data_IF_691049174142
#
_entry.id   IF_691049174142
#
_cell.length_a   1.000
_cell.length_b   1.000
_cell.length_c   1.000
_cell.angle_alpha   90.00
_cell.angle_beta   90.00
_cell.angle_gamma   90.00
#
_symmetry.space_group_name_H-M   'P 1'
#
loop_
_entity.id
_entity.type
_entity.pdbx_description
1 polymer ?
#
# COMPACT_ATOMS: atom_id res chain seq x y z
N UNK A 1 3.17 15.07 -6.74
CA UNK A 1 3.91 14.65 -5.87
C UNK A 1 3.80 13.27 -5.69
N UNK A 2 5.26 12.63 -5.61
CA UNK A 2 5.82 11.29 -5.39
C UNK A 2 5.01 10.95 -4.08
N UNK A 3 4.13 10.43 -3.72
CA UNK A 3 4.06 9.84 -2.54
C UNK A 3 4.61 8.20 -1.78
N UNK A 4 6.02 8.32 -1.25
CA UNK A 4 6.62 7.27 -1.54
C UNK A 4 6.98 7.38 -0.03
N UNK A 5 6.39 6.49 1.00
CA UNK A 5 6.68 6.18 2.22
C UNK A 5 6.85 4.77 2.63
N UNK A 6 7.53 4.31 3.63
CA UNK A 6 7.95 3.18 4.28
C UNK A 6 7.09 2.12 4.72
N UNK A 7 6.71 0.86 4.65
CA UNK A 7 5.32 0.42 5.40
C UNK A 7 6.57 -1.57 5.60
N UNK A 8 5.14 -1.98 6.86
CA UNK A 8 5.52 -3.02 7.22
C UNK A 8 4.31 -4.06 7.31
N UNK A 9 4.45 -5.11 6.23
CA UNK A 9 3.27 -6.09 6.39
C UNK A 9 3.69 -6.97 7.11
N UNK A 10 2.79 -7.04 8.21
CA UNK A 10 2.90 -8.48 9.11
C UNK A 10 2.64 -9.86 8.61
N UNK A 11 2.54 -10.58 7.77
CA UNK A 11 2.49 -11.78 7.12
C UNK A 11 2.53 -12.84 8.15
N UNK A 12 1.67 -13.75 7.64
CA UNK A 12 1.10 -14.98 8.61
C UNK A 12 2.94 -15.83 9.66
N UNK A 13 3.63 -15.57 8.85
CA UNK A 13 5.09 -15.79 9.70
C UNK A 13 6.25 -15.38 9.79
N UNK A 14 6.29 -13.62 8.99
CA UNK A 14 7.29 -12.91 8.81
C UNK A 14 6.50 -11.37 8.85
N UNK A 15 7.59 -10.64 9.42
CA UNK A 15 7.70 -9.34 8.92
C UNK A 15 8.45 -8.84 7.47
N UNK A 16 7.64 -7.97 7.15
CA UNK A 16 8.28 -7.94 5.78
C UNK A 16 8.46 -6.14 5.13
N UNK A 17 9.17 -6.34 5.84
CA UNK A 17 9.77 -4.24 5.23
C UNK A 17 9.86 -4.26 3.59
N UNK A 18 9.04 -2.94 3.43
CA UNK A 18 9.16 -2.37 2.02
C UNK A 18 8.98 -0.92 2.22
N UNK A 19 8.90 -0.59 0.70
CA UNK A 19 8.36 0.35 0.57
C UNK A 19 7.22 0.41 -0.19
N UNK A 20 6.04 1.52 -0.16
CA UNK A 20 4.81 2.00 -0.69
C UNK A 20 5.59 3.07 -1.29
N UNK A 21 5.33 3.16 -3.24
CA UNK A 21 4.83 4.34 -4.44
C UNK A 21 3.35 4.65 -4.59
N UNK A 22 2.82 5.52 -4.26
CA UNK A 22 1.79 6.10 -5.18
C UNK A 22 2.02 6.05 -6.68
N UNK A 23 1.29 4.99 -7.42
CA UNK A 23 1.09 5.32 -8.66
C UNK A 23 0.34 5.55 -9.07
N UNK A 24 0.28 6.81 -9.77
CA UNK A 24 -0.70 7.36 -10.61
C UNK A 24 -1.68 6.25 -11.63
N UNK A 25 -2.59 5.94 -11.27
CA UNK A 25 -3.27 5.20 -11.84
C UNK A 25 -4.61 6.13 -13.17
N UNK A 26 -4.24 5.88 -14.19
CA UNK A 26 -5.11 6.39 -15.22
C UNK A 26 -6.61 6.46 -15.04
N UNK A 27 -7.00 8.16 -15.05
CA UNK A 27 -8.63 8.49 -14.70
C UNK A 27 -8.81 8.73 -13.00
N UNK A 28 -7.60 8.88 -12.48
CA UNK A 28 -8.05 9.12 -11.10
C UNK A 28 -8.10 8.20 -9.66
N UNK A 29 -7.80 7.05 -10.93
CA UNK A 29 -7.98 5.94 -9.77
C UNK A 29 -6.44 6.01 -8.97
N UNK A 30 -6.53 6.14 -7.37
CA UNK A 30 -5.74 5.88 -6.54
C UNK A 30 -5.10 4.55 -6.29
N UNK A 31 -4.07 3.95 -7.11
CA UNK A 31 -3.19 2.90 -6.90
C UNK A 31 -1.76 3.23 -6.35
N UNK A 32 -1.39 2.11 -5.65
CA UNK A 32 -0.35 1.64 -4.59
C UNK A 32 0.82 0.40 -4.68
N UNK A 33 1.76 0.92 -5.08
CA UNK A 33 2.66 -0.60 -5.32
C UNK A 33 3.28 -0.71 -3.89
N UNK A 34 3.66 -1.70 -3.28
CA UNK A 34 4.23 -2.08 -2.36
C UNK A 34 5.27 -2.78 -2.57
N UNK A 35 6.67 -2.82 -2.83
CA UNK A 35 8.02 -3.20 -2.70
C UNK A 35 8.83 -3.63 -1.89
N UNK A 36 8.80 -5.28 -1.29
CA UNK A 36 9.97 -5.17 -0.21
C UNK A 36 11.25 -4.64 -0.79
N UNK A 37 11.51 -4.91 0.31
CA UNK A 37 13.35 -4.34 0.31
C UNK A 37 14.76 -5.89 0.14
N UNK A 38 13.54 -6.80 0.26
CA UNK A 38 14.25 -8.13 0.30
C UNK A 38 14.20 -9.10 -1.05
N UNK A 39 12.84 -7.94 -2.05
CA UNK A 39 12.31 -8.16 -3.01
C UNK A 39 11.76 -9.89 -3.13
N UNK A 40 11.49 -10.19 -1.63
CA UNK A 40 10.69 -11.41 -1.67
C UNK A 40 9.15 -11.16 -1.84
N UNK A 41 8.33 -9.69 -2.04
CA UNK A 41 7.48 -9.54 -1.79
C UNK A 41 6.69 -8.02 -2.69
N UNK A 42 6.47 -8.15 -3.76
CA UNK A 42 5.30 -6.79 -4.47
C UNK A 42 3.98 -7.08 -4.41
N UNK A 43 3.39 -6.04 -3.88
CA UNK A 43 1.77 -6.03 -4.35
C UNK A 43 1.45 -4.65 -4.54
N UNK A 44 0.37 -5.25 -5.49
CA UNK A 44 0.13 -3.50 -6.48
C UNK A 44 -1.46 -3.60 -5.75
N UNK A 45 -2.10 -2.58 -5.53
CA UNK A 45 -3.31 -1.96 -4.66
C UNK A 45 -3.80 -1.03 -5.52
N UNK A 46 -4.97 -1.19 -5.94
CA UNK A 46 -6.06 -0.22 -6.63
C UNK A 46 -7.52 0.35 -5.78
N UNK A 47 -7.80 1.17 -5.38
CA UNK A 47 -9.11 1.53 -5.04
C UNK A 47 -9.84 0.99 -5.95
N UNK A 48 -11.47 0.67 -5.66
CA UNK A 48 -12.40 0.23 -6.68
C UNK A 48 -13.33 1.23 -6.55
N UNK A 49 -14.17 1.03 -7.24
CA UNK A 49 -15.26 2.07 -7.76
C UNK A 49 -16.61 1.94 -6.16
N UNK A 50 -16.36 1.04 -5.41
CA UNK A 50 -16.81 1.03 -3.80
C UNK A 50 -15.81 1.69 -2.85
N UNK A 51 -14.66 2.36 -3.59
CA UNK A 51 -14.02 3.07 -2.22
C UNK A 51 -13.15 1.75 -1.36
N UNK A 52 -13.17 0.63 -1.65
CA UNK A 52 -12.47 -0.56 -1.12
C UNK A 52 -10.62 -0.52 -1.64
N UNK A 53 -10.14 -0.69 -0.79
CA UNK A 53 -8.93 -1.30 -2.10
C UNK A 53 -8.46 -2.74 -1.84
N UNK A 54 -8.11 -2.90 -3.43
CA UNK A 54 -7.76 -4.37 -3.82
C UNK A 54 -6.91 -5.05 -4.80
N UNK A 55 -6.52 -5.81 -4.22
CA UNK A 55 -4.82 -6.19 -5.07
C UNK A 55 -5.40 -6.18 -6.35
N UNK A 56 -4.55 -5.65 -6.96
CA UNK A 56 -4.48 -5.94 -8.97
C UNK A 56 -3.44 -6.24 -9.79
N UNK A 57 -2.35 -6.61 -8.62
CA UNK A 57 -1.33 -7.13 -9.13
C UNK A 57 -0.44 -7.45 -7.94
N UNK A 58 1.37 -8.06 -8.45
CA UNK A 58 2.52 -8.25 -7.14
C UNK A 58 2.46 -10.01 -7.32
N UNK A 59 3.69 -10.34 -6.99
CA UNK A 59 4.00 -11.92 -6.96
C UNK A 59 2.85 -12.33 -6.02
N UNK A 60 3.03 -14.13 -6.13
CA UNK A 60 2.46 -14.75 -5.54
C UNK A 60 3.24 -15.51 -5.21
N UNK A 61 3.42 -16.22 -3.78
CA UNK A 61 1.52 -17.06 -3.16
C UNK A 61 1.57 -15.11 -2.62
N UNK A 62 -0.02 -14.95 -2.39
CA UNK A 62 -0.42 -13.75 -1.63
C UNK A 62 -1.32 -14.05 -0.64
N UNK A 63 -0.78 -13.73 0.77
CA UNK A 63 -2.26 -13.54 1.85
C UNK A 63 -2.59 -12.11 1.71
N UNK A 64 -4.03 -12.52 1.97
CA UNK A 64 -5.26 -11.33 1.94
C UNK A 64 -5.31 -10.30 2.94
N UNK A 65 -4.84 -10.45 3.87
CA UNK A 65 -4.36 -9.59 5.49
C UNK A 65 -3.15 -8.71 4.46
N UNK A 66 -2.67 -8.80 3.82
CA UNK A 66 -1.48 -8.11 3.07
C UNK A 66 -2.13 -6.52 2.92
N UNK A 67 -3.02 -6.82 2.03
CA UNK A 67 -4.57 -5.58 1.03
C UNK A 67 -5.07 -4.99 2.74
N UNK A 68 -5.28 -5.48 3.79
CA UNK A 68 -5.81 -4.61 4.50
C UNK A 68 -5.19 -4.15 5.56
N UNK A 69 -3.55 -4.58 5.77
CA UNK A 69 -2.62 -3.63 6.47
C UNK A 69 -1.73 -2.75 5.47
N UNK A 70 -2.22 -2.68 4.41
CA UNK A 70 -1.24 -1.79 3.39
C UNK A 70 -1.95 -0.95 3.46
N UNK A 71 -3.55 -0.99 3.19
CA UNK A 71 -4.85 -0.14 3.31
C UNK A 71 -4.57 0.84 4.60
N UNK A 72 -4.75 -0.04 5.81
CA UNK A 72 -4.86 1.08 7.30
C UNK A 72 -3.48 1.67 6.62
N UNK A 73 -2.27 1.18 6.57
CA UNK A 73 -1.22 2.42 6.55
C UNK A 73 -1.62 3.49 5.59
N UNK A 74 -1.52 3.45 4.17
CA UNK A 74 -2.12 4.13 3.36
C UNK A 74 -3.11 5.28 4.32
N UNK A 75 -3.81 5.41 4.89
CA UNK A 75 -4.70 5.83 5.63
C UNK A 75 -4.76 6.61 6.39
N UNK A 76 -3.18 6.02 7.43
CA UNK A 76 -2.31 6.76 8.06
C UNK A 76 -1.89 7.73 7.69
N UNK A 77 -0.67 7.23 6.47
CA UNK A 77 -0.22 8.13 5.76
C UNK A 77 -0.60 9.38 5.29
N UNK A 78 -1.60 9.04 4.81
CA UNK A 78 -2.81 10.35 3.83
C UNK A 78 -3.73 11.61 5.07
N UNK A 79 -3.18 10.50 6.15
CA UNK A 79 -4.09 11.43 7.34
C UNK A 79 -3.05 12.26 8.07
N UNK A 80 -1.65 11.47 7.98
CA UNK A 80 -0.30 12.48 8.71
C UNK A 80 0.26 13.20 7.83
N UNK A 81 -0.81 14.11 6.35
CA UNK A 81 -0.70 15.26 5.86
C UNK A 81 -1.59 16.42 6.73
N UNK A 82 -2.10 16.07 7.84
CA UNK A 82 -2.66 17.61 8.14
C UNK A 82 -1.81 18.33 9.08
N UNK A 83 -1.24 19.02 8.80
CA UNK A 83 -0.38 20.30 10.00
C UNK A 83 -1.39 20.89 10.36
N UNK A 84 -1.44 21.28 12.22
CA UNK A 84 -1.85 22.11 13.47
C UNK A 84 -3.12 23.31 12.74
N UNK A 85 -4.00 22.85 13.29
CA UNK A 85 -4.66 24.22 13.87
C UNK A 85 -4.58 24.26 15.51
N UNK A 86 -3.62 25.05 15.70
CA UNK A 86 -3.98 26.68 16.70
C UNK A 86 -4.37 26.45 17.71
#
# INVERSE_FOLDING_TARGET
MEHQFDAVLTGSDSKIEGVVDSIAGDAGVQAYEFKSLDDSLHLIIARNENGNWERIGGTDPYFSGWVDELAEQIGFASSAQSPIQE
#
